data_IF_689394829241
#
_entry.id   IF_689394829241
#
_cell.length_a   1.000
_cell.length_b   1.000
_cell.length_c   1.000
_cell.angle_alpha   90.00
_cell.angle_beta   90.00
_cell.angle_gamma   90.00
#
_symmetry.space_group_name_H-M   'P 1'
#
loop_
_entity.id
_entity.type
_entity.pdbx_description
1 polymer ?
#
# COMPACT_ATOMS: atom_id res chain seq x y z
N UNK A 1 10.08 15.99 3.73
CA UNK A 1 9.33 15.21 2.84
C UNK A 1 8.65 15.10 4.05
N UNK A 2 6.94 14.58 3.70
CA UNK A 2 6.13 14.33 4.65
C UNK A 2 5.73 13.10 3.92
N UNK A 3 4.50 12.34 5.21
CA UNK A 3 4.35 10.94 5.18
C UNK A 3 3.75 10.56 3.70
N UNK A 4 3.67 9.32 3.14
CA UNK A 4 2.87 9.12 2.47
C UNK A 4 2.51 7.87 2.50
N UNK A 5 1.52 7.10 2.01
CA UNK A 5 0.54 6.30 2.16
C UNK A 5 0.84 5.20 0.92
N UNK A 6 0.95 3.80 0.96
CA UNK A 6 0.93 2.69 -0.33
C UNK A 6 -0.06 1.69 -0.03
N UNK A 7 -1.53 1.57 -0.37
CA UNK A 7 -2.39 0.78 -0.16
C UNK A 7 -1.68 -0.62 -1.38
N UNK A 8 -1.72 -1.50 -0.62
CA UNK A 8 -0.86 -2.26 -1.99
C UNK A 8 -2.14 -3.65 -1.86
N UNK A 9 -2.43 -4.39 -3.15
CA UNK A 9 -3.24 -5.37 -2.90
C UNK A 9 -4.53 -5.15 -2.76
N UNK A 10 -4.91 -3.94 -3.00
CA UNK A 10 -5.90 -3.46 -2.40
C UNK A 10 -7.55 -3.91 -2.95
N UNK A 11 -7.48 -4.89 -3.83
CA UNK A 11 -8.79 -5.05 -4.16
C UNK A 11 -10.17 -4.49 -3.96
N UNK A 12 -11.41 -4.74 -3.25
CA UNK A 12 -12.56 -4.30 -2.36
C UNK A 12 -12.13 -3.51 -0.97
N UNK A 13 -11.08 -4.00 -0.33
CA UNK A 13 -10.56 -3.29 0.80
C UNK A 13 -9.87 -2.33 1.35
N UNK A 14 -9.42 -1.68 -0.14
CA UNK A 14 -8.26 -0.60 -0.29
C UNK A 14 -9.16 0.74 0.15
N UNK A 15 -10.50 0.83 -0.35
CA UNK A 15 -11.02 2.09 -0.30
C UNK A 15 -11.42 2.24 1.26
N UNK A 16 -11.86 1.40 2.07
CA UNK A 16 -11.80 1.76 3.70
C UNK A 16 -10.30 1.97 4.47
N UNK A 17 -9.62 1.32 3.81
CA UNK A 17 -8.26 1.72 4.04
C UNK A 17 -8.05 3.03 4.23
N UNK A 18 -8.08 3.49 2.53
CA UNK A 18 -7.93 5.06 2.14
C UNK A 18 -8.72 5.52 2.78
N UNK A 19 -10.20 5.77 3.12
CA UNK A 19 -11.03 6.53 3.97
C UNK A 19 -10.49 6.66 5.71
N UNK A 20 -10.14 5.45 5.94
CA UNK A 20 -9.41 5.50 7.40
C UNK A 20 -8.32 6.57 7.04
N UNK A 21 -7.50 6.24 6.33
CA UNK A 21 -5.80 6.98 6.89
C UNK A 21 -6.29 8.12 6.36
N UNK A 22 -7.10 8.90 5.05
CA UNK A 22 -7.63 10.07 4.93
C UNK A 22 -8.15 10.98 6.58
N UNK A 23 -9.22 9.84 7.07
CA UNK A 23 -9.35 10.49 8.05
C UNK A 23 -8.46 10.66 9.18
N UNK A 24 -7.41 10.03 9.15
CA UNK A 24 -6.66 10.21 10.45
C UNK A 24 -5.91 11.41 10.31
N UNK A 25 -5.83 12.33 8.28
CA UNK A 25 -5.00 13.31 8.54
C UNK A 25 -3.24 13.04 8.64
N UNK A 26 -2.99 11.98 8.45
CA UNK A 26 -1.38 11.94 8.88
C UNK A 26 -0.47 12.07 7.32
N UNK A 27 -1.42 11.80 6.53
CA UNK A 27 -0.63 11.41 5.29
C UNK A 27 -0.73 12.56 3.96
N UNK A 28 0.41 13.03 3.28
CA UNK A 28 0.17 13.83 2.59
C UNK A 28 -0.18 13.58 0.95
N UNK A 29 -0.10 11.48 0.84
CA UNK A 29 -0.67 11.75 -0.43
C UNK A 29 -0.89 10.32 0.55
N UNK A 30 -2.03 9.57 -0.60
CA UNK A 30 -2.41 7.89 -0.44
C UNK A 30 -2.74 7.78 -1.40
N UNK A 31 -1.99 6.24 -2.23
CA UNK A 31 -2.23 5.57 -3.24
C UNK A 31 -2.07 4.62 -3.10
N UNK A 32 -2.94 3.76 -4.36
CA UNK A 32 -3.21 2.47 -4.63
C UNK A 32 -1.68 1.53 -5.25
N UNK A 33 -1.58 0.81 -5.72
CA UNK A 33 -0.78 -0.56 -6.03
C UNK A 33 -1.19 -1.75 -6.25
N UNK A 34 -1.65 -2.08 -7.46
CA UNK A 34 -2.49 -3.24 -7.54
C UNK A 34 -2.68 -3.49 -9.26
N UNK A 35 -3.21 -4.51 -9.40
CA UNK A 35 -3.12 -5.10 -10.87
C UNK A 35 -4.22 -4.74 -11.90
N UNK A 36 -5.79 -5.16 -11.26
CA UNK A 36 -6.85 -4.93 -11.37
C UNK A 36 -7.31 -3.37 -11.49
N UNK A 37 -6.93 -2.60 -10.39
CA UNK A 37 -7.92 -1.37 -9.97
C UNK A 37 -7.24 -0.13 -10.40
N UNK A 38 -8.62 0.81 -10.97
CA UNK A 38 -8.43 2.02 -11.26
C UNK A 38 -8.29 2.68 -10.48
N UNK A 39 -7.20 3.92 -11.23
CA UNK A 39 -6.42 4.80 -9.99
C UNK A 39 -5.38 4.30 -9.26
N UNK A 40 -4.74 3.22 -9.51
CA UNK A 40 -3.55 2.72 -9.12
C UNK A 40 -2.82 2.70 -10.06
N UNK A 41 -1.75 3.29 -9.02
CA UNK A 41 -0.15 4.32 -9.40
C UNK A 41 0.93 3.16 -10.03
N UNK A 42 0.21 2.15 -10.47
CA UNK A 42 1.44 0.79 -10.79
C UNK A 42 0.84 -0.21 -9.95
N UNK A 43 1.04 -1.94 -10.87
CA UNK A 43 1.25 -3.01 -10.44
C UNK A 43 1.57 -3.67 -9.48
N UNK A 44 1.62 -4.79 -9.08
CA UNK A 44 1.81 -5.44 -7.60
C UNK A 44 3.63 -5.54 -7.89
N UNK A 45 3.95 -5.65 -8.94
CA UNK A 45 5.11 -6.23 -9.20
C UNK A 45 6.01 -4.71 -9.11
N UNK A 46 5.01 -3.54 -9.42
CA UNK A 46 6.31 -2.30 -9.01
C UNK A 46 6.14 -1.84 -7.69
N UNK A 47 5.82 -2.64 -6.54
CA UNK A 47 5.76 -2.36 -5.28
C UNK A 47 6.98 -1.70 -4.80
N UNK A 48 8.53 -2.56 -5.38
CA UNK A 48 9.75 -1.99 -4.58
C UNK A 48 9.95 -0.91 -5.32
N UNK A 49 9.39 -0.70 -6.39
CA UNK A 49 10.44 0.77 -6.93
C UNK A 49 9.43 1.82 -6.27
N UNK A 50 8.05 1.38 -6.04
CA UNK A 50 7.35 2.54 -5.38
C UNK A 50 7.77 2.98 -3.81
N UNK A 51 8.16 1.53 -3.35
CA UNK A 51 8.28 1.97 -1.41
C UNK A 51 9.24 3.35 -1.70
N UNK A 52 10.17 3.27 -1.72
CA UNK A 52 11.28 4.05 -1.17
C UNK A 52 10.92 5.87 -1.01
N UNK A 53 10.12 5.97 -2.20
CA UNK A 53 9.21 6.99 -2.35
C UNK A 53 8.27 7.48 -1.14
N UNK A 54 7.48 5.97 -0.93
CA UNK A 54 6.57 6.52 0.49
C UNK A 54 6.16 5.98 1.62
N UNK A 55 7.65 4.67 1.92
CA UNK A 55 7.98 4.23 3.30
C UNK A 55 7.09 3.66 4.34
N UNK A 56 5.75 4.31 4.16
CA UNK A 56 4.60 3.16 4.94
C UNK A 56 3.68 2.97 3.62
N UNK A 57 3.48 1.42 4.43
CA UNK A 57 2.86 0.73 3.16
C UNK A 57 2.03 0.02 3.92
N UNK A 58 0.74 -0.83 3.51
CA UNK A 58 -0.31 -1.67 3.90
C UNK A 58 -0.82 -2.67 2.90
N UNK A 59 -0.74 -3.52 3.20
CA UNK A 59 -1.66 -4.79 2.31
C UNK A 59 -3.12 -4.68 2.76
N UNK A 60 -3.88 -4.51 1.78
CA UNK A 60 -5.37 -4.56 1.59
C UNK A 60 -6.06 -5.30 1.02
N UNK A 61 -5.62 -6.97 1.09
CA UNK A 61 -6.12 -7.98 0.28
C UNK A 61 -7.26 -8.84 1.57
N UNK A 62 -8.29 -9.96 0.82
CA UNK A 62 -9.21 -9.74 1.28
C UNK A 62 -8.65 -11.16 2.16
N UNK A 63 -8.03 -12.15 0.95
CA UNK A 63 -6.90 -13.50 1.09
C UNK A 63 -6.27 -13.17 2.73
N UNK A 64 -6.10 -13.71 3.84
CA UNK A 64 -5.66 -13.79 4.89
C UNK A 64 -4.08 -14.25 4.61
N UNK A 65 -4.06 -15.42 4.12
CA UNK A 65 -2.74 -15.94 3.60
C UNK A 65 -1.63 -15.14 2.57
N UNK A 66 -2.59 -13.98 1.85
CA UNK A 66 -1.64 -13.20 0.41
C UNK A 66 -1.71 -12.21 1.33
N UNK A 67 -2.66 -11.60 2.21
CA UNK A 67 -2.55 -10.74 3.41
C UNK A 67 -1.21 -10.75 4.01
N UNK A 68 -0.91 -11.60 4.21
CA UNK A 68 0.26 -12.27 5.31
C UNK A 68 1.64 -12.18 4.14
N UNK A 69 1.58 -12.78 3.63
CA UNK A 69 3.02 -12.88 2.68
C UNK A 69 3.07 -11.51 2.35
N UNK A 70 1.96 -10.65 1.76
CA UNK A 70 2.28 -8.73 1.62
C UNK A 70 2.99 -8.39 2.54
N UNK A 71 2.47 -8.50 4.16
CA UNK A 71 2.85 -7.95 4.99
C UNK A 71 4.68 -8.20 5.59
N UNK A 72 4.47 -9.37 4.94
CA UNK A 72 6.52 -9.86 5.07
C UNK A 72 6.95 -9.64 4.23
N UNK A 73 6.36 -8.95 2.53
CA UNK A 73 7.51 -8.30 2.23
C UNK A 73 7.09 -7.12 2.06
N UNK A 74 6.37 -6.25 2.85
CA UNK A 74 6.54 -4.93 3.45
C UNK A 74 7.83 -4.51 4.43
N UNK A 75 7.12 -5.83 5.73
CA UNK A 75 8.44 -5.85 6.18
C UNK A 75 9.97 -5.88 5.51
N UNK A 76 10.01 -6.58 4.79
CA UNK A 76 11.57 -6.64 4.38
C UNK A 76 11.90 -5.34 3.92
N UNK A 77 10.91 -4.95 3.00
CA UNK A 77 11.39 -3.57 2.24
C UNK A 77 11.53 -2.20 3.28
N UNK A 78 10.78 -2.47 4.40
CA UNK A 78 11.39 -1.72 5.45
C UNK A 78 12.42 -1.29 6.00
N UNK A 79 13.10 -2.72 6.59
CA UNK A 79 14.44 -3.08 6.87
C UNK A 79 15.37 -2.70 5.47
N UNK A 80 15.42 -2.57 4.40
CA UNK A 80 16.14 -2.08 3.23
C UNK A 80 16.11 -1.00 3.20
N UNK A 81 15.53 -0.07 3.50
CA UNK A 81 15.08 1.17 2.95
C UNK A 81 15.30 1.99 4.54
#
# INVERSE_FOLDING_TARGET
MGKKLLIVASKRYGDYVKEIAESMGCFEAISFVDNDREGAIGKLEEVETLYPEYRYAIAACDDGAERLEWNKKLEALYFQF
#
